data_IF_801520812399
#
_entry.id   IF_801520812399
#
_cell.length_a   1.000
_cell.length_b   1.000
_cell.length_c   1.000
_cell.angle_alpha   90.00
_cell.angle_beta   90.00
_cell.angle_gamma   90.00
#
_symmetry.space_group_name_H-M   'P 1'
#
loop_
_entity.id
_entity.type
_entity.pdbx_description
1 polymer ?
#
# COMPACT_ATOMS: atom_id res chain seq x y z
N UNK A 1 -0.66 -2.05 -20.31
CA UNK A 1 -1.85 -2.41 -19.19
C UNK A 1 -1.34 -4.20 -19.03
N UNK A 2 -1.77 -4.43 -17.57
CA UNK A 2 -1.78 -6.29 -17.41
C UNK A 2 -2.84 -7.14 -18.19
N UNK A 3 -2.81 -8.13 -18.82
CA UNK A 3 -3.89 -8.97 -19.20
C UNK A 3 -4.98 -8.91 -18.52
N UNK A 4 -6.26 -9.52 -19.15
CA UNK A 4 -7.57 -9.53 -18.77
C UNK A 4 -7.32 -10.89 -17.78
N UNK A 5 -6.48 -12.11 -18.44
CA UNK A 5 -6.29 -13.37 -18.07
C UNK A 5 -5.71 -13.47 -16.36
N UNK A 6 -4.09 -12.60 -16.71
CA UNK A 6 -3.25 -12.33 -15.97
C UNK A 6 -3.61 -11.94 -14.97
N UNK A 7 -5.05 -10.75 -14.53
CA UNK A 7 -6.24 -9.96 -13.29
C UNK A 7 -6.57 -11.47 -12.84
N UNK A 8 -7.15 -11.99 -13.34
CA UNK A 8 -8.08 -13.02 -12.66
C UNK A 8 -7.43 -13.87 -12.33
N UNK A 9 -6.13 -14.27 -13.06
CA UNK A 9 -5.13 -15.39 -12.13
C UNK A 9 -4.68 -14.69 -10.71
N UNK A 10 -4.28 -13.48 -11.10
CA UNK A 10 -3.89 -12.94 -9.54
C UNK A 10 -4.43 -12.81 -8.34
N UNK A 11 -6.55 -12.52 -8.79
CA UNK A 11 -7.27 -12.60 -7.64
C UNK A 11 -7.59 -13.91 -7.43
N UNK A 12 -7.61 -15.09 -8.52
CA UNK A 12 -8.48 -16.19 -7.93
C UNK A 12 -6.98 -17.26 -7.05
N UNK A 13 -5.56 -16.98 -8.05
CA UNK A 13 -4.63 -17.80 -7.31
C UNK A 13 -3.58 -17.13 -6.54
N UNK A 14 -3.03 -16.22 -6.80
CA UNK A 14 -2.31 -15.41 -5.97
C UNK A 14 -2.73 -14.50 -4.53
N UNK A 15 -3.86 -13.81 -4.22
CA UNK A 15 -4.17 -13.13 -3.74
C UNK A 15 -4.53 -14.20 -2.56
N UNK A 16 -5.18 -15.58 -2.60
CA UNK A 16 -5.10 -16.30 -1.56
C UNK A 16 -4.33 -16.35 -0.38
N UNK A 17 -2.85 -16.49 -1.19
CA UNK A 17 -2.09 -17.37 -0.72
C UNK A 17 -1.07 -16.38 0.06
N UNK A 18 -1.46 -14.72 0.19
CA UNK A 18 -0.78 -13.82 0.30
C UNK A 18 -1.23 -13.42 2.23
N UNK A 19 -0.09 -13.10 2.99
CA UNK A 19 -0.02 -12.57 4.54
C UNK A 19 -0.21 -11.17 4.40
N UNK A 20 -0.03 -10.41 2.95
CA UNK A 20 -0.46 -9.05 3.25
C UNK A 20 -0.28 -8.62 1.73
N UNK A 21 -1.56 -8.16 0.93
CA UNK A 21 -1.53 -7.49 0.03
C UNK A 21 -1.56 -5.94 -0.19
N UNK A 22 -0.62 -5.03 -0.83
CA UNK A 22 -0.83 -3.48 -0.77
C UNK A 22 -1.14 -2.49 -1.84
N UNK A 23 -2.43 -3.01 -2.52
CA UNK A 23 -3.15 -2.01 -3.75
C UNK A 23 -3.15 -0.87 -3.43
N UNK A 24 -2.74 -0.11 -4.26
CA UNK A 24 -2.67 1.71 -4.04
C UNK A 24 -4.75 1.86 -4.42
N UNK A 25 -5.34 2.65 -4.38
CA UNK A 25 -6.76 3.25 -4.73
C UNK A 25 -7.07 2.75 -6.00
N UNK A 26 -6.06 2.88 -7.14
CA UNK A 26 -6.87 2.20 -8.67
C UNK A 26 -7.31 0.52 -8.37
N UNK A 27 -5.94 0.43 -7.60
CA UNK A 27 -5.66 -1.47 -7.44
C UNK A 27 -6.88 -1.74 -6.79
N UNK A 28 -7.40 -0.96 -5.84
CA UNK A 28 -8.47 -1.55 -4.91
C UNK A 28 -9.82 -1.94 -5.54
N UNK A 29 -10.06 -0.54 -6.06
CA UNK A 29 -11.08 -0.21 -7.34
C UNK A 29 -10.81 -1.37 -8.41
N UNK A 30 -9.73 -1.70 -8.87
CA UNK A 30 -9.95 -2.87 -9.57
C UNK A 30 -10.07 -4.10 -9.31
N UNK A 31 -9.73 -4.71 -8.40
CA UNK A 31 -10.08 -5.85 -7.32
C UNK A 31 -11.71 -6.16 -6.88
N UNK A 32 -12.04 -4.72 -6.29
CA UNK A 32 -13.43 -4.45 -5.81
C UNK A 32 -14.40 -4.84 -6.73
N UNK A 33 -14.22 -4.36 -7.78
CA UNK A 33 -15.11 -3.58 -8.90
C UNK A 33 -16.05 -2.78 -8.92
N UNK A 34 -15.79 -1.68 -7.58
CA UNK A 34 -16.28 -0.41 -7.91
C UNK A 34 -15.57 0.91 -7.17
N UNK A 35 -15.49 1.85 -7.09
CA UNK A 35 -15.19 3.19 -6.87
C UNK A 35 -15.03 3.63 -5.54
N UNK A 36 -13.92 4.04 -4.95
CA UNK A 36 -13.68 4.14 -3.63
C UNK A 36 -13.59 5.66 -3.43
N UNK A 37 -14.43 6.73 -2.61
CA UNK A 37 -14.35 8.20 -3.11
C UNK A 37 -14.55 8.38 -1.41
N UNK A 38 -14.85 8.08 -0.41
CA UNK A 38 -14.69 8.24 1.29
C UNK A 38 -14.23 6.70 1.70
N UNK A 39 -13.90 7.21 3.22
CA UNK A 39 -13.76 6.21 4.05
C UNK A 39 -14.03 4.84 4.76
N UNK A 40 -15.72 5.07 4.14
CA UNK A 40 -16.63 4.39 4.15
C UNK A 40 -16.80 3.04 3.33
N UNK A 41 -16.52 3.40 2.11
CA UNK A 41 -16.10 2.91 0.94
C UNK A 41 -14.33 1.78 0.83
N UNK A 42 -14.03 2.86 1.77
CA UNK A 42 -12.35 1.91 1.88
C UNK A 42 -12.51 0.61 2.76
N UNK A 43 -13.42 1.06 3.73
CA UNK A 43 -13.94 0.25 4.94
C UNK A 43 -13.97 -1.15 3.90
N UNK A 44 -15.28 -1.33 3.13
CA UNK A 44 -16.33 -1.67 2.39
C UNK A 44 -15.09 -2.57 1.49
N UNK A 45 -14.71 -1.47 0.73
CA UNK A 45 -13.44 -2.58 -0.16
C UNK A 45 -12.78 -3.43 0.68
N UNK A 46 -11.56 -2.96 1.96
CA UNK A 46 -11.21 -3.67 2.73
C UNK A 46 -11.28 -5.05 3.39
N UNK A 47 -12.83 -5.18 3.57
CA UNK A 47 -13.43 -6.20 3.99
C UNK A 47 -13.79 -7.13 3.00
N UNK A 48 -14.41 -6.28 2.07
CA UNK A 48 -14.66 -7.42 1.00
C UNK A 48 -12.97 -8.05 0.16
N UNK A 49 -12.26 -7.66 0.44
CA UNK A 49 -10.51 -7.86 -0.03
C UNK A 49 -11.04 -9.05 0.96
N UNK A 50 -10.68 -9.14 1.95
CA UNK A 50 -10.16 -10.32 2.79
C UNK A 50 -11.10 -11.61 2.52
N UNK A 51 -12.56 -10.64 2.25
CA UNK A 51 -13.50 -11.80 2.52
C UNK A 51 -13.26 -12.71 1.33
N UNK A 52 -13.72 -12.20 -0.05
CA UNK A 52 -13.69 -12.58 -1.18
C UNK A 52 -12.75 -13.31 -1.82
N UNK A 53 -11.64 -12.62 -1.67
CA UNK A 53 -10.27 -13.18 -2.53
C UNK A 53 -9.26 -13.49 -1.36
N UNK A 54 -9.40 -13.67 -0.40
CA UNK A 54 -8.55 -14.29 0.45
C UNK A 54 -7.90 -14.26 1.55
N UNK A 55 -6.70 -12.98 0.74
CA UNK A 55 -5.33 -13.39 1.69
C UNK A 55 -5.72 -12.59 3.14
N UNK A 56 -4.86 -13.23 4.10
CA UNK A 56 -4.87 -12.43 5.49
C UNK A 56 -4.79 -11.36 5.93
N UNK A 57 -4.20 -10.09 4.85
CA UNK A 57 -4.33 -9.01 5.22
C UNK A 57 -4.29 -8.12 4.32
N UNK A 58 -4.85 -7.14 4.31
CA UNK A 58 -4.81 -5.65 3.08
C UNK A 58 -4.22 -4.38 3.99
N UNK A 59 -3.65 -3.90 3.20
CA UNK A 59 -2.81 -2.73 3.11
C UNK A 59 -3.37 -1.65 1.43
N UNK A 60 -4.89 -0.87 2.29
CA UNK A 60 -4.86 -0.30 0.80
C UNK A 60 -4.50 1.35 0.66
N UNK A 61 -3.64 1.70 0.20
CA UNK A 61 -2.42 3.00 0.43
C UNK A 61 -3.78 4.01 -0.76
N UNK A 62 -4.15 5.10 0.18
CA UNK A 62 -4.95 6.17 -0.10
C UNK A 62 -4.40 7.54 -0.20
N UNK A 63 -3.18 7.26 -0.54
CA UNK A 63 -2.63 8.75 -1.08
C UNK A 63 -3.12 9.52 -2.02
N UNK A 64 -4.14 9.24 -2.78
CA UNK A 64 -5.21 9.91 -3.78
C UNK A 64 -6.18 10.66 -3.17
N UNK A 65 -6.64 10.57 -2.14
CA UNK A 65 -7.84 11.09 -0.94
C UNK A 65 -7.82 12.36 -0.91
N UNK A 66 -8.41 13.33 -0.73
CA UNK A 66 -8.57 14.28 -0.42
C UNK A 66 -8.09 14.62 1.27
N UNK A 67 -7.04 15.46 1.38
CA UNK A 67 -7.09 15.63 3.14
C UNK A 67 -5.59 15.05 3.54
N UNK A 68 -5.07 14.38 3.12
CA UNK A 68 -3.60 13.43 3.51
C UNK A 68 -3.67 12.26 2.67
N UNK A 69 -2.30 11.58 3.16
CA UNK A 69 -1.96 10.35 2.32
C UNK A 69 -2.64 9.03 3.70
N UNK A 70 -3.50 8.75 3.53
CA UNK A 70 -4.50 7.51 4.53
C UNK A 70 -4.07 7.01 3.84
N UNK A 71 -3.72 5.44 4.90
CA UNK A 71 -3.06 4.11 4.45
C UNK A 71 -4.20 3.08 5.62
N UNK A 72 -4.90 2.26 4.92
CA UNK A 72 -5.95 1.49 5.47
C UNK A 72 -5.36 -0.33 5.76
N UNK A 73 -4.89 -0.39 6.59
CA UNK A 73 -5.02 -2.22 7.01
C UNK A 73 -5.62 -2.60 7.31
N UNK A 74 -6.57 -4.11 7.09
CA UNK A 74 -7.32 -4.45 7.59
C UNK A 74 -6.70 -6.18 7.68
N UNK A 75 -6.77 -6.56 8.78
CA UNK A 75 -7.04 -7.94 9.04
C UNK A 75 -8.44 -8.48 9.75
N UNK A 76 -8.74 -9.95 9.30
CA UNK A 76 -9.93 -10.40 10.03
C UNK A 76 -10.62 -9.50 11.14
N UNK A 77 -9.88 -9.58 12.20
CA UNK A 77 -10.10 -9.32 13.67
C UNK A 77 -10.01 -7.54 13.52
N UNK A 78 -9.14 -6.96 13.59
CA UNK A 78 -8.56 -5.31 13.42
C UNK A 78 -8.30 -4.71 12.15
N UNK A 79 -8.33 -3.41 12.35
CA UNK A 79 -8.05 -2.72 11.49
C UNK A 79 -7.31 -1.10 12.37
N UNK A 80 -6.64 -0.63 11.21
CA UNK A 80 -5.16 0.20 11.28
C UNK A 80 -5.15 1.13 10.44
N UNK A 81 -5.21 2.39 10.91
CA UNK A 81 -5.08 3.71 9.82
C UNK A 81 -4.23 4.49 9.90
N UNK A 82 -2.95 5.00 9.07
CA UNK A 82 -2.07 5.84 9.22
C UNK A 82 -2.14 7.16 8.15
N UNK A 83 -2.04 8.30 9.13
CA UNK A 83 -2.29 9.66 8.57
C UNK A 83 -0.73 10.13 8.82
N UNK A 84 0.09 10.48 7.19
CA UNK A 84 0.90 11.66 6.81
C UNK A 84 0.09 12.60 5.99
N UNK A 85 0.99 13.75 6.57
CA UNK A 85 0.81 15.13 4.96
C UNK A 85 1.34 14.44 3.77
N UNK A 86 0.41 15.34 2.97
CA UNK A 86 0.50 14.74 1.38
C UNK A 86 2.04 15.96 1.09
N UNK A 87 3.18 15.32 1.01
CA UNK A 87 4.57 15.69 -0.08
C UNK A 87 4.22 15.92 -1.35
N UNK A 88 4.21 17.42 -1.53
CA UNK A 88 4.35 17.44 -3.15
C UNK A 88 5.42 17.46 -3.76
N UNK A 89 5.31 16.20 -4.64
CA UNK A 89 6.78 15.62 -4.96
C UNK A 89 6.26 15.31 -6.45
N UNK A 90 7.03 15.15 -7.37
CA UNK A 90 7.05 14.55 -8.81
C UNK A 90 7.46 13.13 -8.33
N UNK A 91 8.86 12.86 -7.14
CA UNK A 91 9.87 11.97 -7.46
C UNK A 91 9.14 10.62 -6.44
N UNK A 92 8.18 9.92 -6.94
CA UNK A 92 7.40 9.15 -6.53
C UNK A 92 7.65 7.70 -7.01
N UNK A 93 8.42 7.38 -7.89
CA UNK A 93 8.79 6.27 -8.60
C UNK A 93 9.09 5.00 -7.56
N UNK A 94 8.88 4.01 -7.04
CA UNK A 94 9.37 3.23 -6.54
C UNK A 94 8.48 2.93 -5.26
N UNK A 95 7.69 4.17 -4.95
CA UNK A 95 7.13 4.12 -3.84
C UNK A 95 6.49 3.08 -3.14
N UNK A 96 5.44 2.44 -4.08
CA UNK A 96 4.68 1.14 -3.83
C UNK A 96 5.47 0.18 -3.64
N UNK A 97 6.78 -0.33 -4.25
CA UNK A 97 7.86 -1.10 -4.46
C UNK A 97 8.50 -0.91 -3.13
N UNK A 98 8.88 0.16 -2.70
CA UNK A 98 9.66 -0.13 -1.87
C UNK A 98 8.49 0.10 -0.45
N UNK A 99 7.36 0.21 -0.36
CA UNK A 99 6.42 0.32 0.43
C UNK A 99 6.47 -1.53 0.84
N UNK A 100 5.86 -2.27 -0.05
CA UNK A 100 6.03 -3.62 -0.05
C UNK A 100 7.12 -4.01 0.64
N UNK A 101 8.49 -4.15 -0.03
CA UNK A 101 9.52 -4.35 0.57
C UNK A 101 9.92 -4.36 1.88
N UNK A 102 9.75 -2.93 2.43
CA UNK A 102 10.22 -2.63 4.13
C UNK A 102 8.83 -3.39 4.76
N UNK A 103 7.79 -3.70 4.41
CA UNK A 103 7.17 -4.72 5.00
C UNK A 103 7.31 -5.96 4.39
N UNK A 104 7.78 -6.72 3.70
CA UNK A 104 8.46 -8.06 3.39
C UNK A 104 9.68 -8.07 4.79
N UNK A 105 10.45 -6.93 4.79
CA UNK A 105 11.49 -6.95 5.59
C UNK A 105 11.26 -7.20 7.37
N UNK A 106 10.41 -6.54 7.41
CA UNK A 106 9.89 -6.41 9.25
C UNK A 106 9.64 -7.56 9.37
N UNK A 107 8.44 -7.93 8.46
CA UNK A 107 7.56 -9.72 9.09
C UNK A 107 9.47 -10.46 9.05
N UNK A 108 10.28 -10.50 7.94
CA UNK A 108 11.37 -11.35 7.74
C UNK A 108 12.13 -11.38 9.19
N UNK A 109 12.09 -9.90 9.87
CA UNK A 109 12.58 -9.59 10.70
C UNK A 109 11.82 -10.45 12.46
N UNK A 110 10.67 -10.90 12.10
CA UNK A 110 9.80 -11.53 13.23
C UNK A 110 8.49 -10.26 13.61
N UNK A 111 8.39 -9.26 12.82
CA UNK A 111 7.55 -8.08 13.53
C UNK A 111 6.57 -8.42 13.00
N UNK A 112 5.28 -7.70 13.74
CA UNK A 112 3.99 -8.00 13.44
C UNK A 112 3.39 -7.06 12.13
N UNK A 113 2.81 -7.27 11.88
CA UNK A 113 1.31 -6.61 10.64
C UNK A 113 1.67 -5.33 11.11
N UNK A 114 1.27 -4.95 12.01
CA UNK A 114 1.03 -3.48 12.43
C UNK A 114 2.66 -3.14 12.40
N UNK A 115 3.51 -3.52 13.25
CA UNK A 115 4.40 -3.22 13.41
C UNK A 115 5.72 -2.75 12.01
N UNK A 116 5.70 -3.56 10.78
CA UNK A 116 5.71 -3.93 9.76
C UNK A 116 5.55 -2.73 8.90
N UNK A 117 4.12 -2.54 9.49
CA UNK A 117 3.32 -1.46 8.33
C UNK A 117 3.98 -0.06 8.56
N UNK A 118 3.58 0.24 10.04
CA UNK A 118 4.03 1.32 10.85
C UNK A 118 5.41 1.72 10.41
N UNK A 119 6.35 0.94 10.46
CA UNK A 119 8.14 1.11 9.71
C UNK A 119 7.56 1.32 8.25
N UNK A 120 7.14 0.69 7.37
CA UNK A 120 7.16 1.15 6.14
C UNK A 120 6.64 2.52 5.98
N UNK A 121 5.32 2.65 6.69
CA UNK A 121 4.68 4.05 6.50
C UNK A 121 5.81 5.40 6.64
N UNK A 122 6.27 5.42 7.88
CA UNK A 122 7.71 6.03 8.27
C UNK A 122 8.71 6.04 7.39
N UNK A 123 9.11 4.59 6.82
CA UNK A 123 9.93 4.51 5.86
C UNK A 123 9.77 5.20 4.48
N UNK A 124 9.16 5.01 4.34
CA UNK A 124 8.17 5.88 2.35
C UNK A 124 8.17 7.18 2.34
N UNK A 125 7.50 7.57 3.78
CA UNK A 125 7.45 9.34 4.31
C UNK A 125 8.83 10.07 4.04
N UNK A 126 9.79 9.32 4.45
CA UNK A 126 11.26 9.75 4.33
C UNK A 126 11.82 9.70 3.50
N UNK A 127 11.57 8.41 2.63
CA UNK A 127 12.34 8.66 1.16
C UNK A 127 11.49 9.51 0.45
N UNK A 128 10.43 9.38 0.45
CA UNK A 128 10.18 10.69 -0.74
C UNK A 128 10.44 11.91 -0.02
N UNK A 129 10.94 12.28 0.61
CA UNK A 129 11.08 13.77 1.48
C UNK A 129 12.77 14.30 1.03
N UNK A 130 13.21 13.07 1.21
CA UNK A 130 14.79 13.50 0.80
C UNK A 130 14.93 12.61 -0.50
N UNK A 131 14.15 12.71 -1.64
CA UNK A 131 13.77 12.11 -2.63
C UNK A 131 15.34 12.97 -3.92
N UNK A 132 16.44 12.67 -4.51
CA UNK A 132 17.45 12.92 -4.88
C UNK A 132 17.17 13.32 -6.10
N UNK A 133 16.04 13.72 -6.81
CA UNK A 133 15.46 14.98 -7.41
C UNK A 133 16.63 14.02 -8.90
N UNK A 134 16.29 13.16 -8.88
CA UNK A 134 17.08 12.51 -10.59
C UNK A 134 16.28 12.58 -12.10
N UNK A 135 16.46 13.14 -12.59
CA UNK A 135 15.90 12.96 -14.01
C UNK A 135 14.92 13.96 -13.96
N UNK A 136 14.10 13.93 -15.19
CA UNK A 136 13.21 14.95 -15.74
C UNK A 136 11.85 14.88 -15.55
N UNK A 137 11.20 13.66 -15.13
CA UNK A 137 9.95 13.09 -14.92
C UNK A 137 9.61 12.28 -13.05
N UNK A 138 8.92 11.36 -13.17
CA UNK A 138 8.85 10.76 -11.81
C UNK A 138 10.26 10.10 -11.54
N UNK A 139 11.19 11.14 -10.60
CA UNK A 139 12.11 10.74 -10.05
C UNK A 139 12.11 9.53 -8.94
N UNK A 140 13.05 8.66 -8.56
CA UNK A 140 12.83 7.49 -7.49
C UNK A 140 12.87 8.18 -5.94
N UNK A 141 12.50 7.61 -5.45
CA UNK A 141 12.71 7.54 -3.75
C UNK A 141 13.96 7.43 -3.45
N UNK A 142 14.50 8.37 -2.27
CA UNK A 142 15.91 7.70 -1.15
C UNK A 142 15.55 6.98 -0.21
N UNK A 143 16.24 5.81 -0.32
CA UNK A 143 16.52 4.41 0.13
C UNK A 143 17.10 4.47 1.43
N UNK A 144 18.15 5.71 1.28
CA UNK A 144 19.44 4.90 2.07
C UNK A 144 19.10 6.23 3.28
N UNK A 145 17.95 7.07 3.24
CA UNK A 145 17.83 8.53 3.86
C UNK A 145 17.39 8.26 5.69
N UNK A 146 16.64 6.97 5.60
CA UNK A 146 15.27 6.54 6.84
C UNK A 146 16.80 5.75 7.54
N UNK A 147 16.60 6.43 8.89
CA UNK A 147 17.93 5.70 9.91
C UNK A 147 16.68 5.49 10.60
N UNK A 148 17.13 3.90 11.91
CA UNK A 148 16.48 3.30 12.74
C UNK A 148 16.71 4.22 14.24
#
# INVERSE_FOLDING_TARGET
MIDTSARTYLKTNLLPLATIITPNLPEAEEIVGFSIHNPEDMQRAGRLILKEFGPQSVVIKGGHLEGGAKDFLFTKEEQFVWESPRIQTCHTHGTGCTFAAVITAELAKGKTLYQAVDKAKAFITKAIQDAPQLGHGSGPVNHTTFKD
#
